data_IF_832803352822
#
_entry.id   IF_832803352822
#
_cell.length_a   1.000
_cell.length_b   1.000
_cell.length_c   1.000
_cell.angle_alpha   90.00
_cell.angle_beta   90.00
_cell.angle_gamma   90.00
#
_symmetry.space_group_name_H-M   'P 1'
#
loop_
_entity.id
_entity.type
_entity.pdbx_description
1 polymer ?
#
# COMPACT_ATOMS: atom_id res chain seq x y z
N UNK A 1 -3.54 7.06 -45.99
CA UNK A 1 -4.58 7.69 -46.75
C UNK A 1 -4.17 7.79 -48.01
N UNK A 2 -2.84 8.13 -48.89
CA UNK A 2 -2.76 7.88 -50.24
C UNK A 2 -3.30 6.92 -50.72
N UNK A 3 -2.47 5.57 -49.93
CA UNK A 3 -3.11 4.21 -50.64
C UNK A 3 -4.03 3.73 -50.98
N UNK A 4 -5.26 3.89 -49.67
CA UNK A 4 -6.58 3.80 -49.98
C UNK A 4 -7.24 5.10 -50.53
N UNK A 5 -6.72 6.21 -51.45
CA UNK A 5 -7.46 7.16 -52.32
C UNK A 5 -6.92 6.88 -53.53
N UNK A 6 -5.87 5.88 -53.64
CA UNK A 6 -5.74 5.63 -55.42
C UNK A 6 -4.97 7.03 -55.99
N UNK A 7 -5.13 6.95 -57.04
CA UNK A 7 -5.43 8.87 -58.09
C UNK A 7 -6.65 9.68 -57.77
N UNK A 8 -7.46 9.11 -56.96
CA UNK A 8 -8.92 9.97 -57.03
C UNK A 8 -8.86 11.44 -56.25
N UNK A 9 -7.98 11.70 -55.58
CA UNK A 9 -7.53 12.80 -54.82
C UNK A 9 -6.32 13.40 -55.18
N UNK A 10 -6.54 14.56 -55.05
CA UNK A 10 -5.63 15.62 -54.90
C UNK A 10 -4.73 15.87 -54.12
N UNK A 11 -3.28 15.84 -54.34
CA UNK A 11 -2.08 16.06 -53.10
C UNK A 11 -2.38 16.99 -52.02
N UNK A 12 -2.64 18.42 -52.89
CA UNK A 12 -3.36 19.01 -52.04
C UNK A 12 -4.81 18.67 -50.93
N UNK A 13 -5.56 18.52 -51.49
CA UNK A 13 -6.86 17.87 -50.78
C UNK A 13 -6.35 17.13 -49.79
N UNK A 14 -5.47 15.89 -49.91
CA UNK A 14 -4.62 14.75 -48.82
C UNK A 14 -3.94 15.90 -47.96
N UNK A 15 -3.03 16.85 -48.17
CA UNK A 15 -2.63 17.55 -47.12
C UNK A 15 -3.63 18.05 -46.22
N UNK A 16 -4.73 18.68 -46.99
CA UNK A 16 -5.26 19.33 -45.87
C UNK A 16 -6.23 18.80 -44.81
N UNK A 17 -6.49 17.30 -45.84
CA UNK A 17 -7.42 16.37 -44.78
C UNK A 17 -6.28 16.01 -43.63
N UNK A 18 -5.06 15.38 -44.07
CA UNK A 18 -3.98 14.84 -43.02
C UNK A 18 -3.73 15.93 -42.22
N UNK A 19 -3.53 17.16 -41.91
CA UNK A 19 -2.88 18.44 -41.31
C UNK A 19 -4.53 18.39 -40.13
N UNK A 20 -5.52 18.31 -40.82
CA UNK A 20 -6.83 18.36 -40.06
C UNK A 20 -7.02 17.08 -38.95
N UNK A 21 -6.48 16.86 -39.29
CA UNK A 21 -6.37 15.01 -38.60
C UNK A 21 -5.09 14.84 -37.19
N UNK A 22 -3.98 15.69 -37.34
CA UNK A 22 -2.95 16.22 -36.41
C UNK A 22 -3.74 16.77 -35.41
N UNK A 23 -2.73 17.28 -34.21
CA UNK A 23 -2.47 17.88 -33.23
C UNK A 23 -2.76 19.45 -33.59
N UNK A 24 -3.56 20.17 -32.70
CA UNK A 24 -3.29 22.24 -33.63
C UNK A 24 -1.89 22.15 -33.13
N UNK A 25 -0.60 21.71 -32.57
CA UNK A 25 0.58 22.09 -32.10
C UNK A 25 1.69 21.63 -33.09
N UNK A 26 0.95 20.35 -34.07
CA UNK A 26 2.08 19.59 -34.64
C UNK A 26 1.51 20.30 -36.59
N UNK A 27 -0.14 20.76 -36.32
CA UNK A 27 -0.07 21.81 -37.30
C UNK A 27 0.10 22.89 -37.76
N UNK A 28 0.36 23.81 -36.75
CA UNK A 28 0.82 25.17 -36.39
C UNK A 28 2.08 25.21 -36.96
N UNK A 29 2.86 24.19 -36.64
CA UNK A 29 4.39 24.01 -37.48
C UNK A 29 4.42 23.94 -39.14
N UNK A 30 3.69 22.62 -39.24
CA UNK A 30 3.85 22.24 -40.34
C UNK A 30 2.75 23.09 -41.72
N UNK A 31 1.77 23.76 -41.21
CA UNK A 31 0.98 24.77 -41.84
C UNK A 31 2.19 25.58 -42.73
N UNK A 32 3.46 26.00 -42.33
CA UNK A 32 4.21 26.75 -42.82
C UNK A 32 4.97 26.33 -43.86
N UNK A 33 5.46 24.90 -44.14
CA UNK A 33 6.23 23.99 -44.77
C UNK A 33 5.56 23.90 -46.26
N UNK A 34 6.39 24.46 -47.02
CA UNK A 34 5.48 23.66 -48.33
C UNK A 34 6.39 22.39 -49.06
N UNK A 35 6.99 21.66 -48.31
CA UNK A 35 7.15 20.64 -48.70
C UNK A 35 6.20 19.06 -49.51
N UNK A 36 6.64 18.08 -50.05
CA UNK A 36 5.75 17.49 -50.45
C UNK A 36 5.56 16.65 -49.26
N UNK A 37 4.27 15.84 -49.53
CA UNK A 37 3.60 15.24 -48.31
C UNK A 37 4.24 14.03 -47.60
N UNK A 38 5.04 13.52 -48.26
CA UNK A 38 6.03 12.12 -47.62
C UNK A 38 6.99 12.90 -46.61
N UNK A 39 7.30 13.84 -46.98
CA UNK A 39 8.79 14.43 -46.12
C UNK A 39 7.66 15.49 -44.57
N UNK A 40 6.56 16.41 -45.28
CA UNK A 40 5.61 16.87 -43.98
C UNK A 40 5.08 15.50 -43.20
N UNK A 41 5.07 14.12 -43.28
CA UNK A 41 4.87 13.03 -42.63
C UNK A 41 6.09 12.87 -41.46
N UNK A 42 7.06 13.17 -42.52
CA UNK A 42 8.62 12.71 -41.41
C UNK A 42 8.97 13.92 -40.47
N UNK A 43 8.62 15.01 -40.61
CA UNK A 43 8.50 16.18 -39.88
C UNK A 43 7.77 16.25 -38.66
N UNK A 44 6.24 15.48 -38.87
CA UNK A 44 5.49 15.31 -38.36
C UNK A 44 5.80 14.45 -37.29
N UNK A 45 6.15 13.55 -37.65
CA UNK A 45 7.22 12.35 -36.66
C UNK A 45 8.07 12.96 -35.66
N UNK A 46 9.08 13.55 -36.30
CA UNK A 46 9.73 13.90 -35.43
C UNK A 46 9.51 15.36 -34.88
N UNK A 47 8.12 15.97 -34.84
CA UNK A 47 7.91 16.98 -33.72
C UNK A 47 7.05 15.88 -32.28
N UNK A 48 6.19 15.27 -32.97
CA UNK A 48 5.84 14.38 -32.34
C UNK A 48 6.55 13.59 -31.07
N UNK A 49 8.11 13.30 -31.60
CA UNK A 49 9.13 12.54 -30.87
C UNK A 49 9.67 13.65 -29.81
N UNK A 50 10.02 15.11 -30.42
CA UNK A 50 10.44 15.60 -29.07
C UNK A 50 9.54 16.30 -28.59
N UNK A 51 7.93 16.19 -28.64
CA UNK A 51 7.03 16.60 -27.72
C UNK A 51 6.69 15.15 -27.07
N UNK A 52 7.10 13.90 -27.30
CA UNK A 52 6.94 12.64 -26.26
C UNK A 52 7.79 12.71 -25.07
N UNK A 53 8.69 13.62 -25.16
CA UNK A 53 9.70 13.71 -23.75
C UNK A 53 9.08 13.36 -22.49
N UNK A 54 9.43 12.62 -21.93
CA UNK A 54 8.57 11.92 -20.73
C UNK A 54 8.16 13.12 -19.78
N UNK A 55 8.40 14.25 -19.37
CA UNK A 55 7.86 15.05 -18.88
C UNK A 55 6.50 15.98 -18.80
N UNK A 56 6.49 15.89 -20.17
CA UNK A 56 4.91 16.31 -20.99
C UNK A 56 3.92 15.15 -21.72
N UNK A 57 3.28 14.30 -20.41
CA UNK A 57 2.19 13.16 -21.67
C UNK A 57 0.72 14.17 -21.93
N UNK A 58 1.66 14.28 -23.79
CA UNK A 58 0.37 14.96 -24.04
C UNK A 58 -0.46 13.69 -24.27
N UNK A 59 -1.78 13.52 -23.88
CA UNK A 59 -2.78 12.90 -23.29
C UNK A 59 -3.78 12.94 -24.70
N UNK A 60 -3.72 12.53 -25.67
CA UNK A 60 -4.91 12.80 -27.08
C UNK A 60 -5.72 11.94 -26.54
N UNK A 61 -6.83 12.32 -26.62
CA UNK A 61 -8.49 12.08 -26.66
C UNK A 61 -8.24 11.16 -27.80
N UNK A 62 -8.24 9.55 -28.06
CA UNK A 62 -8.71 8.96 -29.38
C UNK A 62 -10.25 9.00 -29.21
N UNK A 63 -11.07 9.70 -29.72
CA UNK A 63 -12.58 9.58 -30.56
C UNK A 63 -12.76 8.11 -30.54
N UNK A 64 -12.54 7.05 -30.23
CA UNK A 64 -12.98 5.64 -30.37
C UNK A 64 -14.48 5.41 -29.83
N UNK A 65 -14.92 5.44 -30.89
CA UNK A 65 -16.69 5.00 -30.57
C UNK A 65 -15.81 3.53 -29.53
N UNK A 66 -15.98 3.95 -28.35
CA UNK A 66 -16.42 2.70 -27.44
C UNK A 66 -18.04 3.27 -26.87
N UNK A 67 -18.93 2.80 -26.96
CA UNK A 67 -19.81 3.10 -26.64
C UNK A 67 -19.86 2.49 -24.77
N UNK A 68 -20.12 3.40 -23.74
CA UNK A 68 -20.23 3.12 -22.63
C UNK A 68 -19.01 3.03 -21.72
N UNK A 69 -17.99 3.90 -20.97
CA UNK A 69 -17.50 4.75 -20.13
C UNK A 69 -17.84 5.88 -19.73
N UNK A 70 -18.54 6.53 -19.25
CA UNK A 70 -18.05 7.67 -18.63
C UNK A 70 -16.88 8.07 -17.61
N UNK A 71 -15.41 7.53 -18.07
CA UNK A 71 -14.53 8.25 -17.68
C UNK A 71 -14.27 9.60 -17.64
N UNK A 72 -15.10 9.99 -16.03
CA UNK A 72 -14.80 11.37 -15.97
C UNK A 72 -13.60 11.70 -15.76
N UNK A 73 -12.72 12.44 -15.76
CA UNK A 73 -10.94 12.85 -16.01
C UNK A 73 -11.16 13.30 -13.97
N UNK A 74 -12.11 13.79 -13.34
CA UNK A 74 -12.30 13.80 -11.86
C UNK A 74 -12.04 12.30 -11.36
N UNK A 75 -12.46 11.26 -11.82
CA UNK A 75 -12.81 9.71 -11.52
C UNK A 75 -11.20 9.36 -11.10
N UNK A 76 -10.00 9.52 -12.16
CA UNK A 76 -8.35 8.75 -12.50
C UNK A 76 -7.90 9.87 -11.11
N UNK A 77 -8.55 11.32 -10.84
CA UNK A 77 -7.76 11.81 -9.88
C UNK A 77 -8.28 11.52 -9.04
N UNK A 78 -9.69 11.10 -8.33
CA UNK A 78 -10.25 10.83 -7.01
C UNK A 78 -9.57 9.45 -6.36
N UNK A 79 -9.43 8.52 -7.37
CA UNK A 79 -8.66 7.37 -7.45
C UNK A 79 -7.03 7.53 -7.02
N UNK A 80 -6.25 8.12 -7.24
CA UNK A 80 -5.20 9.30 -7.12
C UNK A 80 -5.17 9.52 -5.72
N UNK A 81 -5.65 10.30 -5.59
CA UNK A 81 -5.41 11.19 -3.65
C UNK A 81 -6.36 10.13 -3.02
N UNK A 82 -7.09 9.07 -3.09
CA UNK A 82 -7.81 8.21 -1.96
C UNK A 82 -6.58 7.29 -2.15
N UNK A 83 -6.10 6.85 -2.83
CA UNK A 83 -4.62 5.86 -3.07
C UNK A 83 -3.56 6.37 -1.79
N UNK A 84 -3.28 8.11 -2.39
CA UNK A 84 -2.57 8.85 -1.45
C UNK A 84 -2.32 8.90 -0.08
N UNK A 85 -3.75 8.98 -0.11
CA UNK A 85 -4.54 8.99 1.49
C UNK A 85 -4.06 7.60 2.03
N UNK A 86 -4.34 6.87 1.41
CA UNK A 86 -4.29 5.04 1.99
C UNK A 86 -2.69 4.99 2.33
N UNK A 87 -1.87 5.15 1.33
CA UNK A 87 -0.87 4.76 1.76
C UNK A 87 -0.20 5.63 2.67
N UNK A 88 -0.46 6.95 2.78
CA UNK A 88 -0.08 7.62 4.15
C UNK A 88 -0.30 7.47 5.50
N UNK A 89 -1.59 6.57 5.59
CA UNK A 89 -2.38 5.95 6.88
C UNK A 89 -1.87 4.58 7.02
N UNK A 90 -1.14 3.76 5.91
CA UNK A 90 -0.24 2.84 5.94
C UNK A 90 0.83 3.24 6.36
N UNK A 91 1.37 4.01 6.37
CA UNK A 91 2.92 4.57 6.57
C UNK A 91 2.69 4.87 7.91
N UNK A 92 1.70 5.92 8.67
CA UNK A 92 1.26 6.01 10.29
C UNK A 92 1.39 4.79 10.94
N UNK A 93 0.81 3.90 10.56
CA UNK A 93 0.42 2.43 11.17
C UNK A 93 1.71 1.91 11.39
N UNK A 94 2.76 1.83 10.12
CA UNK A 94 4.07 1.22 10.12
C UNK A 94 4.56 1.88 11.28
N UNK A 95 5.13 3.38 11.24
CA UNK A 95 5.72 3.97 12.05
C UNK A 95 5.24 3.79 13.29
N UNK A 96 3.64 3.73 14.09
CA UNK A 96 3.23 3.19 15.10
C UNK A 96 3.92 1.93 15.70
N UNK A 97 3.49 0.88 14.78
CA UNK A 97 3.80 -0.41 15.31
C UNK A 97 5.61 -0.41 15.49
N UNK A 98 6.47 0.65 14.68
CA UNK A 98 7.99 0.25 14.59
C UNK A 98 8.42 1.05 16.26
N UNK A 99 7.41 1.79 16.94
CA UNK A 99 7.88 2.66 18.31
C UNK A 99 7.33 1.79 18.94
N UNK A 100 5.88 0.95 18.92
CA UNK A 100 5.62 0.20 19.90
C UNK A 100 6.48 -1.22 20.15
N UNK A 101 6.93 -1.52 18.98
CA UNK A 101 8.01 -2.36 19.40
C UNK A 101 9.20 -2.00 19.71
N UNK A 102 9.86 -1.13 19.46
CA UNK A 102 11.03 -0.14 20.28
C UNK A 102 11.14 0.04 21.73
N UNK A 103 9.66 0.70 22.07
CA UNK A 103 9.11 0.88 23.49
C UNK A 103 9.28 -0.31 24.00
N UNK A 104 8.84 -1.48 23.63
CA UNK A 104 8.79 -2.96 24.48
C UNK A 104 9.71 -3.59 24.62
N UNK A 105 11.36 -3.16 23.49
CA UNK A 105 12.12 -4.23 23.93
C UNK A 105 13.19 -3.12 24.94
N UNK A 106 13.02 -1.71 24.98
CA UNK A 106 13.39 -0.73 25.69
C UNK A 106 13.33 -1.54 27.19
N UNK A 107 11.80 -1.80 27.82
CA UNK A 107 11.49 -1.86 28.91
C UNK A 107 11.76 -3.29 29.01
N UNK A 108 11.91 -4.15 28.37
CA UNK A 108 12.27 -5.68 28.82
C UNK A 108 13.75 -5.51 28.81
N UNK A 109 14.96 -4.48 28.59
CA UNK A 109 16.32 -4.52 28.93
C UNK A 109 16.79 -3.51 30.01
N UNK A 110 15.94 -2.22 30.50
CA UNK A 110 15.76 -1.93 31.72
C UNK A 110 14.69 -2.45 32.78
N UNK A 111 14.44 -3.66 32.89
CA UNK A 111 13.10 -3.66 33.91
C UNK A 111 14.06 -4.58 34.98
N UNK A 112 15.00 -4.54 35.44
CA UNK A 112 15.53 -4.72 36.58
C UNK A 112 14.82 -4.60 37.61
N UNK A 113 13.64 -5.45 37.75
CA UNK A 113 12.83 -5.41 39.25
C UNK A 113 12.31 -4.15 40.26
N UNK A 114 11.39 -3.57 39.92
CA UNK A 114 10.22 -3.36 40.92
C UNK A 114 9.79 -4.10 41.61
N UNK A 115 10.22 -4.30 42.92
CA UNK A 115 9.38 -4.90 44.20
C UNK A 115 8.61 -5.71 43.57
N UNK A 116 8.48 -7.40 44.24
CA UNK A 116 7.87 -8.10 45.07
C UNK A 116 6.12 -7.89 45.01
N UNK A 117 5.53 -8.35 43.58
CA UNK A 117 4.34 -8.49 43.41
C UNK A 117 3.91 -9.74 43.74
N UNK A 118 3.40 -10.01 44.60
CA UNK A 118 1.80 -10.83 44.76
C UNK A 118 2.23 -11.96 44.58
N UNK A 119 2.67 -13.11 45.57
CA UNK A 119 2.99 -14.46 45.52
C UNK A 119 1.25 -15.03 44.76
N UNK A 120 1.32 -15.72 43.38
CA UNK A 120 0.50 -16.29 43.38
C UNK A 120 -1.16 -16.41 44.17
N UNK A 121 -2.28 -16.18 44.43
CA UNK A 121 -2.96 -17.11 45.13
C UNK A 121 -2.92 -18.78 44.56
N UNK A 122 -1.52 -19.19 44.90
CA UNK A 122 -2.06 -20.98 45.28
C UNK A 122 -3.38 -20.98 45.17
N UNK A 123 -4.35 -21.54 44.90
CA UNK A 123 -5.57 -22.29 44.68
C UNK A 123 -5.35 -23.59 46.14
N UNK A 124 -6.12 -23.34 47.06
CA UNK A 124 -5.70 -24.12 47.84
C UNK A 124 -6.40 -25.46 47.58
N UNK A 125 -5.79 -25.79 46.80
CA UNK A 125 -5.60 -27.56 46.25
C UNK A 125 -4.94 -28.22 47.87
N UNK A 126 -5.60 -27.53 49.14
CA UNK A 126 -5.24 -28.31 50.38
C UNK A 126 -6.23 -29.75 49.88
N UNK A 127 -5.45 -30.72 49.57
CA UNK A 127 -6.46 -31.79 49.67
C UNK A 127 -7.20 -32.17 50.49
N UNK A 128 -8.53 -32.52 49.91
CA UNK A 128 -9.35 -32.47 49.65
C UNK A 128 -10.30 -33.29 51.18
N UNK A 129 -9.70 -33.44 52.48
CA UNK A 129 -9.95 -34.25 53.83
C UNK A 129 -9.88 -33.65 54.82
N UNK A 130 -9.31 -32.58 54.88
CA UNK A 130 -9.08 -31.67 56.37
C UNK A 130 -8.03 -32.37 57.27
N UNK A 131 -7.57 -33.65 56.72
CA UNK A 131 -6.77 -34.99 57.99
C UNK A 131 -5.29 -34.37 57.93
N UNK A 132 -4.32 -33.69 57.40
CA UNK A 132 -3.38 -33.33 57.35
C UNK A 132 -2.87 -31.69 57.52
N UNK A 133 -2.40 -31.07 58.00
CA UNK A 133 -1.77 -29.74 58.03
C UNK A 133 -0.94 -29.35 56.85
N UNK A 134 -1.05 -27.86 56.69
CA UNK A 134 0.15 -27.57 55.29
C UNK A 134 1.34 -28.25 55.40
N UNK A 135 2.45 -28.58 56.75
CA UNK A 135 3.68 -28.96 56.83
C UNK A 135 3.84 -30.19 56.82
N UNK A 136 2.62 -31.28 57.11
CA UNK A 136 2.37 -32.67 56.81
C UNK A 136 1.83 -32.96 55.20
N UNK A 137 1.34 -32.12 54.99
CA UNK A 137 0.78 -32.56 53.67
C UNK A 137 2.12 -31.82 52.58
N UNK A 138 3.66 -30.46 52.91
CA UNK A 138 4.32 -30.44 52.01
C UNK A 138 5.60 -31.56 52.38
N UNK A 139 5.76 -31.87 53.56
CA UNK A 139 7.09 -32.37 53.97
C UNK A 139 6.78 -33.76 54.52
N UNK A 140 5.67 -34.50 54.44
CA UNK A 140 5.20 -35.76 55.31
C UNK A 140 5.77 -35.87 56.69
N UNK A 141 6.20 -36.92 57.15
CA UNK A 141 7.01 -37.68 58.67
C UNK A 141 8.19 -36.59 58.40
N UNK A 142 8.56 -35.90 57.29
CA UNK A 142 10.18 -35.57 57.75
C UNK A 142 9.45 -33.75 58.10
N UNK A 143 8.10 -33.66 58.62
CA UNK A 143 7.93 -32.01 58.99
C UNK A 143 7.97 -31.22 60.51
N UNK A 144 9.28 -30.52 60.81
CA UNK A 144 9.53 -30.56 61.59
C UNK A 144 8.46 -29.60 62.49
N UNK A 145 7.40 -29.24 62.34
CA UNK A 145 6.50 -28.63 62.76
C UNK A 145 4.86 -28.92 62.01
N UNK A 146 4.00 -28.89 62.96
CA UNK A 146 2.92 -29.60 63.47
C UNK A 146 1.72 -28.25 63.87
N UNK A 147 0.63 -28.25 62.74
CA UNK A 147 -0.49 -27.15 63.17
C UNK A 147 -1.60 -28.20 63.55
N UNK A 148 -2.45 -27.77 64.76
CA UNK A 148 -3.96 -28.57 64.94
C UNK A 148 -4.83 -28.03 64.39
N UNK A 149 -5.87 -28.51 64.32
CA UNK A 149 -6.06 -29.92 64.08
C UNK A 149 -5.27 -30.55 62.98
N UNK A 150 -4.39 -31.90 63.51
CA UNK A 150 -4.13 -32.78 62.54
C UNK A 150 -3.72 -34.21 62.95
N UNK A 151 -4.43 -35.39 61.97
CA UNK A 151 -4.47 -36.62 62.00
C UNK A 151 -3.31 -37.52 61.98
N UNK A 152 -1.46 -36.62 61.46
CA UNK A 152 -0.88 -37.05 61.16
C UNK A 152 -0.08 -37.73 62.37
N UNK A 153 0.07 -39.32 62.14
CA UNK A 153 0.63 -40.34 63.46
C UNK A 153 2.05 -40.02 63.43
N UNK A 154 2.90 -39.57 64.14
CA UNK A 154 4.52 -38.94 64.39
C UNK A 154 4.64 -40.77 64.73
N UNK A 155 5.61 -41.28 63.97
CA UNK A 155 6.40 -42.69 64.15
C UNK A 155 7.23 -42.40 64.98
#
# INVERSE_FOLDING_TARGET
>A
MKELAGTALNDDFLRNLWLLRLPSEIQTILSISSEKLENMAKLADKIAEVRASPFTPDVYAVAGRSEQSSDSPNSSLNEMIALRCEIASLSKQIERLSRDRSRNRSRRRYGKSPYRSKTPSRREDYNFNGEFCYYHNRFGSKAKKCREPCTFAKA
#
